data_IF_725209249228
#
_entry.id   IF_725209249228
#
_cell.length_a   1.000
_cell.length_b   1.000
_cell.length_c   1.000
_cell.angle_alpha   90.00
_cell.angle_beta   90.00
_cell.angle_gamma   90.00
#
_symmetry.space_group_name_H-M   'P 1'
#
loop_
_entity.id
_entity.type
_entity.pdbx_description
1 polymer ?
#
# COMPACT_ATOMS: atom_id res chain seq x y z
N UNK A 1 23.38 25.94 1.86
CA UNK A 1 23.80 26.25 3.06
C UNK A 1 23.78 25.06 3.93
N UNK A 2 24.61 24.36 4.75
CA UNK A 2 25.08 23.23 4.88
C UNK A 2 24.47 23.80 6.59
N UNK A 3 23.55 23.16 7.68
CA UNK A 3 23.34 23.24 8.69
C UNK A 3 24.45 22.47 9.25
N UNK A 4 25.29 23.25 9.85
CA UNK A 4 26.38 22.90 10.94
C UNK A 4 25.09 21.84 12.42
N UNK A 5 25.46 21.02 12.64
CA UNK A 5 24.66 20.38 12.96
C UNK A 5 24.75 19.81 14.88
N UNK A 6 25.04 21.37 15.46
CA UNK A 6 25.17 21.93 16.69
C UNK A 6 24.19 21.17 17.73
N UNK A 7 24.92 20.08 18.15
CA UNK A 7 24.61 19.29 19.59
C UNK A 7 24.81 20.15 20.42
N UNK A 8 22.67 20.19 20.63
CA UNK A 8 22.86 21.05 22.29
C UNK A 8 23.74 20.55 23.17
N UNK A 9 24.39 21.30 23.80
CA UNK A 9 25.16 21.39 25.41
C UNK A 9 24.48 20.42 26.27
N UNK A 10 25.07 19.45 26.76
CA UNK A 10 24.70 18.72 27.93
C UNK A 10 24.21 19.54 29.05
N UNK A 11 22.81 19.38 29.61
CA UNK A 11 22.41 20.12 30.70
C UNK A 11 21.40 21.19 30.62
N UNK A 12 20.61 21.20 29.38
CA UNK A 12 19.78 22.32 28.96
C UNK A 12 18.91 22.30 29.59
N UNK A 13 18.04 22.83 30.66
CA UNK A 13 16.97 23.33 31.10
C UNK A 13 15.85 23.31 30.21
N UNK A 14 14.83 22.02 30.94
CA UNK A 14 13.66 21.76 29.55
C UNK A 14 12.74 23.21 29.39
N UNK A 15 12.94 23.06 28.03
CA UNK A 15 12.52 24.73 27.24
C UNK A 15 10.71 25.15 27.92
N UNK A 16 10.93 26.60 28.57
CA UNK A 16 9.61 26.78 28.54
C UNK A 16 8.11 26.77 27.36
N UNK A 17 6.96 26.96 28.38
CA UNK A 17 6.43 26.43 27.22
C UNK A 17 6.19 27.70 26.34
N UNK A 18 6.51 28.89 26.31
CA UNK A 18 6.41 30.24 25.52
C UNK A 18 7.41 29.77 24.78
N UNK A 19 8.41 29.68 25.11
CA UNK A 19 9.62 29.04 24.13
C UNK A 19 9.60 28.16 22.76
N UNK A 20 8.88 27.15 23.58
CA UNK A 20 8.16 26.09 22.71
C UNK A 20 7.41 26.83 21.85
N UNK A 21 6.07 27.32 22.13
CA UNK A 21 5.19 28.01 20.90
C UNK A 21 6.10 29.25 19.83
N UNK A 22 6.59 29.98 20.66
CA UNK A 22 7.40 30.69 19.47
C UNK A 22 8.39 30.05 18.35
N UNK A 23 8.91 28.94 18.95
CA UNK A 23 10.07 28.06 17.86
C UNK A 23 8.44 27.30 16.77
N UNK A 24 7.36 26.71 17.27
CA UNK A 24 6.58 26.29 16.76
C UNK A 24 5.98 27.52 15.75
N UNK A 25 5.59 28.91 16.27
CA UNK A 25 5.31 29.62 15.46
C UNK A 25 5.96 30.11 13.98
N UNK A 26 7.35 30.05 14.33
CA UNK A 26 8.61 30.10 13.59
C UNK A 26 8.64 29.35 12.34
N UNK A 27 8.37 28.19 12.68
CA UNK A 27 8.44 27.01 12.33
C UNK A 27 6.84 26.93 11.07
N UNK A 28 6.03 27.64 11.91
CA UNK A 28 4.49 27.75 10.93
C UNK A 28 5.00 28.41 10.03
N UNK A 29 5.85 29.82 10.15
CA UNK A 29 6.11 31.03 9.07
C UNK A 29 6.74 30.39 7.96
N UNK A 30 8.04 29.24 8.62
CA UNK A 30 8.76 29.16 7.39
C UNK A 30 8.53 28.40 6.54
N UNK A 31 7.46 27.27 6.97
CA UNK A 31 6.73 26.84 5.83
C UNK A 31 5.10 27.57 5.27
N UNK A 32 5.12 28.40 5.21
CA UNK A 32 3.64 29.62 4.70
C UNK A 32 5.17 30.20 3.63
N UNK A 33 6.13 30.50 4.07
CA UNK A 33 6.84 31.17 3.24
C UNK A 33 7.48 30.27 2.22
N UNK A 34 7.93 29.34 2.15
CA UNK A 34 8.44 28.05 1.59
C UNK A 34 7.18 27.83 0.25
N UNK A 35 6.13 27.65 1.14
CA UNK A 35 4.24 27.38 0.12
C UNK A 35 4.27 28.37 -0.84
N UNK A 36 4.73 29.33 -0.18
CA UNK A 36 4.52 30.83 -1.26
C UNK A 36 5.46 30.88 -2.51
N UNK A 37 6.85 30.33 -2.19
CA UNK A 37 7.62 30.06 -3.43
C UNK A 37 7.02 28.75 -3.63
N UNK A 38 6.46 28.03 -3.89
CA UNK A 38 6.07 26.56 -4.13
C UNK A 38 4.51 26.30 -4.63
N UNK A 39 3.73 27.26 -5.93
CA UNK A 39 2.54 27.25 -5.33
C UNK A 39 2.14 26.05 -6.35
N UNK A 40 2.66 25.38 -6.85
CA UNK A 40 1.96 23.85 -7.41
C UNK A 40 1.76 22.60 -6.37
N UNK A 41 2.48 23.02 -4.72
CA UNK A 41 2.55 22.10 -3.93
C UNK A 41 1.07 22.94 -3.30
N UNK A 42 0.98 24.09 -3.50
CA UNK A 42 -0.80 24.34 -2.59
C UNK A 42 -1.41 23.47 -2.66
N UNK A 43 -1.36 23.50 -4.31
CA UNK A 43 -2.64 23.28 -4.98
C UNK A 43 -3.01 21.71 -4.57
N UNK A 44 -1.95 20.88 -4.65
CA UNK A 44 -1.83 19.76 -4.30
C UNK A 44 -2.18 19.65 -2.93
N UNK A 45 -1.79 20.51 -1.93
CA UNK A 45 -2.23 20.34 -0.61
C UNK A 45 -3.80 20.40 -0.26
N UNK A 46 -4.74 21.71 -1.20
CA UNK A 46 -5.43 22.02 -1.24
C UNK A 46 -6.92 20.65 -1.43
N UNK A 47 -6.20 19.80 -2.90
CA UNK A 47 -7.07 18.60 -3.08
C UNK A 47 -6.83 17.55 -1.87
N UNK A 48 -5.66 17.26 -1.11
CA UNK A 48 -5.87 16.50 0.34
C UNK A 48 -6.84 17.16 1.12
N UNK A 49 -6.84 18.66 1.24
CA UNK A 49 -7.70 19.21 1.85
C UNK A 49 -9.30 18.82 1.78
N UNK A 50 -9.25 19.29 0.39
CA UNK A 50 -10.78 18.55 0.36
C UNK A 50 -11.37 17.74 0.16
N UNK A 51 -10.92 16.62 -0.34
CA UNK A 51 -11.07 14.77 -0.01
C UNK A 51 -11.35 14.92 1.40
N UNK A 52 -10.72 15.62 2.14
CA UNK A 52 -10.73 15.33 3.40
C UNK A 52 -11.81 15.88 4.42
N UNK A 53 -12.00 17.41 4.15
CA UNK A 53 -13.05 18.09 5.05
C UNK A 53 -14.46 17.53 4.52
N UNK A 54 -14.59 17.57 3.19
CA UNK A 54 -15.99 17.66 2.84
C UNK A 54 -16.61 16.73 3.23
N UNK A 55 -16.14 15.17 2.36
CA UNK A 55 -16.53 13.94 2.91
C UNK A 55 -16.91 13.54 4.19
N UNK A 56 -15.87 13.95 5.16
CA UNK A 56 -15.62 13.22 6.49
C UNK A 56 -16.70 14.17 7.34
N UNK A 57 -16.91 15.44 7.12
CA UNK A 57 -17.61 15.98 7.86
C UNK A 57 -19.19 15.41 7.65
N UNK A 58 -19.44 16.01 6.46
CA UNK A 58 -20.99 15.30 5.85
C UNK A 58 -21.57 14.05 6.48
N UNK A 59 -20.42 12.96 5.58
CA UNK A 59 -20.73 11.68 6.65
C UNK A 59 -20.88 11.61 8.66
N UNK A 60 -19.65 12.66 9.08
CA UNK A 60 -19.98 13.00 10.47
C UNK A 60 -21.80 13.56 10.72
N UNK A 61 -21.99 14.54 10.38
CA UNK A 61 -22.83 15.02 10.50
C UNK A 61 -24.13 14.28 9.86
N UNK A 62 -24.25 13.56 8.71
CA UNK A 62 -25.29 12.72 8.65
C UNK A 62 -25.23 11.28 10.02
N UNK A 63 -24.17 10.82 10.67
CA UNK A 63 -24.20 9.92 11.49
C UNK A 63 -24.67 10.53 12.91
N UNK A 64 -23.97 11.82 13.69
CA UNK A 64 -24.13 12.32 14.68
C UNK A 64 -24.69 13.59 15.02
N UNK A 65 -24.85 14.30 13.80
CA UNK A 65 -25.72 15.46 13.46
C UNK A 65 -26.79 15.46 14.54
N UNK A 66 -27.40 14.59 14.83
CA UNK A 66 -28.87 14.74 15.74
C UNK A 66 -28.82 14.80 17.12
N UNK A 67 -27.58 14.12 17.78
CA UNK A 67 -27.73 14.08 18.85
C UNK A 67 -26.95 14.69 19.54
N UNK A 68 -25.41 15.35 19.00
CA UNK A 68 -24.90 16.28 20.69
C UNK A 68 -24.44 17.13 19.71
N UNK A 69 -24.70 18.39 18.69
CA UNK A 69 -23.76 18.81 17.60
C UNK A 69 -22.38 19.73 18.23
N UNK A 70 -22.54 20.35 19.74
CA UNK A 70 -21.54 21.09 19.77
C UNK A 70 -20.11 20.32 20.57
N UNK A 71 -20.24 19.19 21.51
CA UNK A 71 -19.73 18.32 21.33
C UNK A 71 -18.44 17.36 20.46
N UNK A 72 -19.56 16.98 19.37
CA UNK A 72 -18.55 16.82 17.95
C UNK A 72 -18.07 17.74 17.89
N UNK A 73 -18.50 18.79 17.21
CA UNK A 73 -18.70 19.84 16.75
C UNK A 73 -16.78 20.44 17.68
N UNK A 74 -16.46 19.95 18.81
CA UNK A 74 -15.41 20.66 19.86
C UNK A 74 -14.43 19.79 19.81
N UNK A 75 -14.62 17.89 19.73
CA UNK A 75 -13.43 17.29 19.74
C UNK A 75 -13.19 17.08 18.04
N UNK A 76 -13.65 17.71 16.84
CA UNK A 76 -13.78 17.59 15.40
C UNK A 76 -12.12 19.08 15.35
N UNK A 77 -12.67 19.90 16.35
CA UNK A 77 -12.24 21.38 16.14
C UNK A 77 -10.77 21.03 17.04
N UNK A 78 -10.51 20.10 17.66
CA UNK A 78 -9.25 19.79 18.32
C UNK A 78 -8.00 19.46 17.75
N UNK A 79 -7.28 19.00 18.06
CA UNK A 79 -6.31 17.62 17.54
C UNK A 79 -6.39 16.64 16.59
N UNK A 80 -7.67 16.47 16.00
CA UNK A 80 -8.53 15.36 15.77
C UNK A 80 -7.75 14.89 14.31
N UNK A 81 -8.03 16.17 13.90
CA UNK A 81 -7.69 16.35 12.02
C UNK A 81 -5.98 16.25 12.03
N UNK A 82 -5.24 17.06 12.84
CA UNK A 82 -3.74 16.91 13.54
C UNK A 82 -3.54 15.45 13.17
N UNK A 83 -3.91 14.61 13.94
CA UNK A 83 -3.75 13.40 14.58
C UNK A 83 -4.03 12.87 13.26
N UNK A 84 -5.16 12.96 12.86
CA UNK A 84 -5.85 12.13 11.68
C UNK A 84 -4.78 12.04 10.38
N UNK A 85 -4.52 13.15 10.07
CA UNK A 85 -3.14 13.77 8.71
C UNK A 85 -1.88 13.47 9.40
N UNK A 86 -1.56 13.16 10.50
CA UNK A 86 -0.33 12.59 10.92
C UNK A 86 -0.15 10.63 10.95
N UNK A 87 -1.33 10.32 11.25
CA UNK A 87 -1.32 8.76 11.76
C UNK A 87 -1.26 8.13 9.84
N UNK A 88 -2.00 8.88 9.46
CA UNK A 88 -2.42 8.85 7.51
C UNK A 88 -0.65 8.73 6.96
N UNK A 89 -0.30 10.06 6.78
CA UNK A 89 1.08 9.99 6.48
C UNK A 89 2.04 8.56 6.93
N UNK A 90 2.33 9.28 7.98
CA UNK A 90 2.73 7.44 8.73
C UNK A 90 2.22 5.99 7.55
N UNK A 91 1.05 5.45 8.36
CA UNK A 91 0.54 4.70 7.01
C UNK A 91 1.24 4.14 5.88
N UNK A 92 0.70 5.88 4.99
CA UNK A 92 1.54 5.64 3.82
C UNK A 92 3.14 5.77 3.98
N UNK A 93 3.48 5.77 4.55
CA UNK A 93 5.16 5.87 4.47
C UNK A 93 5.66 4.37 4.75
N UNK A 94 4.74 3.62 5.71
CA UNK A 94 4.65 2.30 6.16
C UNK A 94 4.53 1.54 4.74
N UNK A 95 3.89 1.75 4.14
CA UNK A 95 3.39 1.29 2.95
C UNK A 95 4.08 0.90 1.87
N UNK A 96 4.85 2.41 1.96
CA UNK A 96 5.70 2.53 0.65
C UNK A 96 7.05 2.17 1.46
N UNK A 97 7.82 1.67 2.56
CA UNK A 97 8.46 0.92 2.90
C UNK A 97 8.39 -0.73 2.60
N UNK A 98 7.09 -1.37 2.45
CA UNK A 98 6.56 -2.30 2.36
C UNK A 98 6.27 -2.55 1.09
N UNK A 99 6.00 -2.20 0.42
CA UNK A 99 6.76 -2.71 -1.53
C UNK A 99 8.25 -1.94 -1.58
N UNK A 100 8.97 -1.46 -1.39
CA UNK A 100 10.20 -1.34 -1.10
C UNK A 100 11.04 -2.71 -1.00
N UNK A 101 10.13 -3.47 -0.12
CA UNK A 101 10.62 -5.09 0.49
C UNK A 101 10.36 -6.05 -0.73
N UNK A 102 9.27 -5.87 -1.57
CA UNK A 102 8.36 -6.70 -2.62
C UNK A 102 10.16 -7.86 -3.14
N UNK A 103 10.79 -6.76 -4.21
CA UNK A 103 11.82 -8.12 -4.45
C UNK A 103 12.34 -9.05 -3.77
N UNK A 104 12.86 -8.39 -2.39
CA UNK A 104 13.37 -9.34 -1.38
C UNK A 104 12.49 -10.67 -1.16
N UNK A 105 10.96 -10.15 -0.63
CA UNK A 105 9.73 -11.23 -0.67
C UNK A 105 9.84 -12.11 -1.91
N UNK A 106 9.36 -11.88 -2.98
CA UNK A 106 9.32 -12.66 -4.23
C UNK A 106 10.69 -12.78 -4.50
N UNK A 107 11.89 -12.56 -4.17
CA UNK A 107 13.28 -13.57 -4.40
C UNK A 107 13.44 -14.88 -3.61
N UNK A 108 12.29 -14.70 -2.44
CA UNK A 108 12.75 -15.50 -1.39
C UNK A 108 11.42 -16.73 -1.48
N UNK A 109 10.16 -16.17 -2.30
CA UNK A 109 9.70 -17.17 -1.84
C UNK A 109 9.99 -18.04 -3.45
N UNK A 110 10.32 -17.51 -4.53
CA UNK A 110 10.78 -18.31 -5.48
C UNK A 110 12.11 -19.35 -5.34
N UNK A 111 12.85 -18.95 -4.62
CA UNK A 111 14.34 -19.47 -4.23
C UNK A 111 13.69 -20.54 -3.41
N UNK A 112 12.75 -20.34 -2.28
CA UNK A 112 12.23 -21.12 -1.52
C UNK A 112 11.52 -22.46 -2.11
N UNK A 113 11.02 -22.08 -3.34
CA UNK A 113 10.14 -23.05 -3.95
C UNK A 113 10.62 -24.02 -4.76
N UNK A 114 11.99 -23.53 -5.18
CA UNK A 114 13.16 -24.37 -5.84
C UNK A 114 14.13 -25.38 -4.98
N UNK A 115 14.48 -25.00 -3.42
CA UNK A 115 15.03 -25.85 -2.70
C UNK A 115 15.10 -27.25 -2.65
N UNK A 116 13.78 -27.54 -2.95
CA UNK A 116 13.24 -28.88 -3.39
C UNK A 116 14.63 -29.75 -4.38
N UNK A 117 14.75 -29.12 -5.52
CA UNK A 117 15.55 -29.29 -6.41
C UNK A 117 17.20 -29.29 -6.76
N UNK A 118 17.83 -29.04 -5.25
CA UNK A 118 19.31 -28.19 -5.12
C UNK A 118 19.36 -27.28 -4.86
N UNK A 119 20.22 -26.57 -4.05
CA UNK A 119 20.86 -24.99 -4.04
C UNK A 119 21.84 -24.77 -4.76
N UNK A 120 21.48 -23.57 -6.07
CA UNK A 120 22.63 -23.30 -6.90
C UNK A 120 22.83 -21.93 -6.80
N UNK A 121 24.10 -21.19 -6.15
CA UNK A 121 23.94 -19.66 -5.48
C UNK A 121 23.90 -19.00 -6.84
N UNK A 122 23.98 -19.19 -7.98
CA UNK A 122 23.95 -18.37 -9.25
C UNK A 122 22.79 -18.36 -9.51
N UNK A 123 21.82 -19.30 -9.43
CA UNK A 123 20.55 -19.65 -9.84
C UNK A 123 19.69 -18.63 -9.15
N UNK A 124 20.28 -18.36 -7.64
CA UNK A 124 19.63 -17.59 -6.80
C UNK A 124 19.89 -15.84 -7.45
N UNK A 125 21.15 -15.84 -7.49
CA UNK A 125 21.31 -14.65 -7.76
C UNK A 125 20.79 -14.11 -9.32
N UNK A 126 20.67 -15.31 -10.04
CA UNK A 126 19.76 -14.70 -11.74
C UNK A 126 18.81 -14.13 -11.05
N UNK A 127 17.94 -15.31 -10.18
CA UNK A 127 16.61 -14.44 -9.68
C UNK A 127 15.99 -13.57 -8.70
N UNK A 128 17.27 -13.14 -8.26
CA UNK A 128 17.18 -11.90 -7.55
C UNK A 128 17.25 -10.46 -8.51
N UNK A 129 18.30 -11.11 -9.71
CA UNK A 129 18.47 -9.91 -10.62
C UNK A 129 17.19 -9.58 -11.22
N UNK A 130 16.61 -10.88 -12.24
CA UNK A 130 15.25 -10.75 -12.70
C UNK A 130 13.92 -9.83 -12.09
N UNK A 131 13.98 -10.36 -10.54
CA UNK A 131 12.50 -10.00 -9.70
C UNK A 131 12.86 -8.37 -9.41
N UNK A 132 14.24 -7.39 -9.13
CA UNK A 132 14.29 -6.48 -8.97
C UNK A 132 14.59 -5.32 -10.45
N UNK A 133 14.57 -6.08 -11.66
CA UNK A 133 14.44 -5.38 -12.97
C UNK A 133 13.09 -5.32 -13.10
N UNK A 134 12.34 -6.49 -12.89
CA UNK A 134 10.59 -6.48 -13.13
C UNK A 134 10.04 -5.48 -12.41
N UNK A 135 10.70 -5.89 -11.06
CA UNK A 135 9.86 -4.82 -10.11
C UNK A 135 9.39 -3.09 -10.02
N UNK A 136 10.50 -2.49 -10.83
CA UNK A 136 10.71 -1.13 -10.92
C UNK A 136 9.28 -0.21 -11.97
N UNK A 137 9.36 -1.35 -13.19
CA UNK A 137 8.21 -1.05 -14.25
C UNK A 137 7.15 -1.21 -13.41
N UNK A 138 6.61 -2.41 -12.70
CA UNK A 138 5.62 -2.81 -11.88
C UNK A 138 5.13 -1.86 -11.14
N UNK A 139 6.39 -0.89 -10.84
CA UNK A 139 5.68 -0.24 -9.50
C UNK A 139 5.14 1.19 -10.02
N UNK A 140 5.98 1.59 -10.90
CA UNK A 140 5.25 2.84 -11.89
C UNK A 140 4.09 2.58 -11.88
N UNK A 141 3.29 1.65 -12.59
CA UNK A 141 2.20 0.86 -13.28
C UNK A 141 1.07 1.23 -12.14
N UNK A 142 1.68 0.93 -11.01
CA UNK A 142 0.23 1.03 -9.63
C UNK A 142 -0.29 2.30 -9.83
N UNK A 143 0.62 3.58 -9.87
CA UNK A 143 0.00 4.72 -10.01
C UNK A 143 -1.75 4.96 -11.57
N UNK A 144 -0.93 4.36 -12.43
CA UNK A 144 -1.71 4.27 -13.54
C UNK A 144 -2.83 3.44 -13.41
N UNK A 145 -2.73 2.08 -13.33
CA UNK A 145 -3.60 0.81 -13.58
C UNK A 145 -4.52 0.49 -12.07
N UNK A 146 -3.82 0.66 -11.01
CA UNK A 146 -4.01 0.38 -10.07
C UNK A 146 -3.83 -1.01 -9.50
N UNK A 147 -3.62 -1.49 -8.50
CA UNK A 147 -3.33 -2.77 -7.51
C UNK A 147 -3.81 -3.71 -7.84
N UNK A 148 -5.31 -3.81 -8.10
CA UNK A 148 -5.58 -4.87 -8.60
C UNK A 148 -6.13 -5.54 -9.74
N UNK A 149 -5.65 -4.36 -10.68
CA UNK A 149 -5.09 -4.84 -12.32
C UNK A 149 -3.74 -5.38 -12.66
N UNK A 150 -2.72 -4.97 -12.03
CA UNK A 150 -1.72 -5.18 -11.91
C UNK A 150 -2.33 -6.61 -11.42
N UNK A 151 -1.77 -7.00 -10.33
CA UNK A 151 -2.35 -8.67 -9.93
C UNK A 151 -2.98 -9.14 -10.64
N UNK A 152 -4.28 -8.74 -11.81
CA UNK A 152 -5.38 -9.97 -12.31
C UNK A 152 -3.83 -10.26 -13.89
N UNK A 153 -3.49 -9.21 -14.26
CA UNK A 153 -2.28 -8.68 -14.91
C UNK A 153 -1.50 -9.71 -15.13
N UNK A 154 -0.45 -9.65 -13.77
CA UNK A 154 0.57 -10.95 -13.22
C UNK A 154 0.04 -12.07 -13.41
N UNK A 155 -1.36 -12.69 -13.18
CA UNK A 155 -2.03 -13.77 -12.88
C UNK A 155 -2.19 -14.71 -14.35
N UNK A 156 -2.85 -13.60 -15.32
CA UNK A 156 -3.16 -14.33 -16.69
C UNK A 156 -1.80 -14.27 -17.52
N UNK A 157 -0.91 -13.39 -17.28
CA UNK A 157 0.23 -13.60 -17.93
C UNK A 157 1.06 -14.93 -17.56
N UNK A 158 1.23 -15.22 -15.70
CA UNK A 158 1.55 -16.31 -15.35
C UNK A 158 1.06 -17.55 -15.72
N UNK A 159 -0.27 -17.56 -15.88
CA UNK A 159 -0.86 -18.76 -16.87
C UNK A 159 -0.45 -19.20 -18.32
N UNK A 160 -0.24 -18.17 -18.85
CA UNK A 160 -0.37 -17.93 -20.77
C UNK A 160 1.23 -18.45 -20.58
N UNK A 161 1.99 -18.33 -19.85
CA UNK A 161 3.28 -18.36 -20.31
C UNK A 161 4.11 -19.50 -19.91
N UNK A 162 2.90 -20.08 -18.72
CA UNK A 162 3.79 -21.51 -17.83
C UNK A 162 3.43 -22.57 -18.95
N UNK A 163 4.06 -23.60 -19.07
CA UNK A 163 4.30 -24.65 -20.05
C UNK A 163 3.43 -25.82 -19.71
N UNK A 164 3.27 -26.30 -18.37
CA UNK A 164 2.30 -26.95 -17.97
C UNK A 164 1.60 -26.87 -16.54
N UNK A 165 0.98 -25.71 -16.80
CA UNK A 165 -0.05 -25.16 -15.49
C UNK A 165 -0.64 -26.52 -14.63
N UNK A 166 -1.30 -27.18 -14.66
CA UNK A 166 -1.59 -28.76 -14.46
C UNK A 166 -0.61 -29.23 -13.44
N UNK A 167 0.69 -29.01 -13.72
CA UNK A 167 1.50 -29.60 -12.57
C UNK A 167 2.74 -28.65 -12.35
N UNK A 168 1.88 -27.35 -11.91
CA UNK A 168 2.49 -25.91 -11.37
C UNK A 168 1.64 -25.43 -10.04
N UNK A 169 2.03 -26.23 -9.21
CA UNK A 169 1.43 -25.93 -7.93
C UNK A 169 1.24 -24.47 -7.72
N UNK A 170 2.47 -23.89 -7.33
CA UNK A 170 2.36 -21.92 -7.36
C UNK A 170 1.29 -21.32 -8.02
N UNK A 171 1.20 -22.09 -9.56
CA UNK A 171 0.35 -21.28 -10.26
C UNK A 171 -1.15 -21.88 -10.24
N UNK A 172 -1.40 -22.77 -10.05
CA UNK A 172 -2.57 -23.19 -9.63
C UNK A 172 -3.22 -22.65 -8.46
N UNK A 173 -2.29 -22.33 -7.42
CA UNK A 173 -3.15 -21.76 -5.92
C UNK A 173 -3.50 -20.04 -5.89
N UNK A 174 -1.89 -19.58 -6.87
CA UNK A 174 -1.98 -18.02 -6.84
C UNK A 174 -2.61 -17.39 -8.36
N UNK A 175 -2.96 -17.93 -9.32
CA UNK A 175 -2.90 -17.58 -10.26
C UNK A 175 -4.60 -17.91 -10.93
N UNK A 176 -4.63 -19.21 -10.76
CA UNK A 176 -6.31 -20.38 -11.62
C UNK A 176 -7.04 -20.03 -10.58
N UNK A 177 -6.80 -20.25 -9.45
CA UNK A 177 -7.96 -20.46 -8.55
C UNK A 177 -8.44 -18.67 -8.20
N UNK A 178 -7.65 -17.72 -7.83
CA UNK A 178 -8.30 -16.47 -7.86
C UNK A 178 -9.03 -15.96 -9.42
N UNK A 179 -8.48 -16.32 -10.68
CA UNK A 179 -9.05 -15.58 -11.64
C UNK A 179 -10.20 -16.52 -11.90
N UNK A 180 -10.49 -17.77 -11.42
CA UNK A 180 -12.24 -18.57 -11.28
C UNK A 180 -12.68 -18.21 -10.88
N UNK A 181 -11.88 -17.87 -9.29
CA UNK A 181 -13.34 -16.86 -7.98
C UNK A 181 -13.78 -15.16 -8.61
N UNK A 182 -12.79 -14.61 -9.68
CA UNK A 182 -13.06 -13.48 -10.41
C UNK A 182 -14.17 -13.36 -11.70
N UNK A 183 -14.56 -15.14 -11.93
CA UNK A 183 -15.39 -15.35 -13.05
C UNK A 183 -15.00 -15.06 -14.28
N UNK A 184 -13.63 -15.11 -14.66
CA UNK A 184 -12.66 -14.81 -15.64
C UNK A 184 -12.60 -16.52 -16.80
N UNK A 185 -12.80 -17.17 -15.66
CA UNK A 185 -12.75 -18.72 -16.21
C UNK A 185 -13.95 -19.45 -16.26
N UNK A 186 -15.32 -18.59 -16.13
CA UNK A 186 -16.54 -18.98 -15.94
C UNK A 186 -16.66 -19.86 -17.45
N UNK A 187 -16.39 -20.03 -18.51
CA UNK A 187 -16.33 -20.98 -19.84
C UNK A 187 -16.04 -22.05 -19.45
N UNK A 188 -14.27 -22.40 -19.03
CA UNK A 188 -13.57 -23.24 -18.52
C UNK A 188 -14.03 -23.87 -16.93
N UNK A 189 -15.10 -23.31 -16.55
CA UNK A 189 -14.55 -23.40 -15.15
C UNK A 189 -15.48 -25.04 -14.88
N UNK A 190 -16.46 -25.76 -15.26
CA UNK A 190 -16.62 -27.09 -15.23
C UNK A 190 -15.30 -27.87 -15.68
N UNK A 191 -14.57 -27.72 -16.86
CA UNK A 191 -13.24 -28.44 -17.32
C UNK A 191 -12.49 -28.34 -16.47
N UNK A 192 -12.46 -27.38 -15.49
CA UNK A 192 -11.10 -27.27 -13.94
C UNK A 192 -11.54 -28.17 -12.99
N UNK A 193 -12.59 -28.27 -13.41
CA UNK A 193 -13.33 -28.87 -11.80
C UNK A 193 -12.93 -30.63 -12.26
N UNK A 194 -12.82 -30.94 -13.19
CA UNK A 194 -12.99 -32.38 -13.95
C UNK A 194 -11.66 -32.45 -13.70
N UNK A 195 -10.27 -31.92 -13.67
CA UNK A 195 -9.37 -32.09 -14.47
C UNK A 195 -8.08 -31.83 -13.06
N UNK A 196 -8.45 -30.87 -12.19
CA UNK A 196 -8.20 -30.61 -10.74
C UNK A 196 -8.35 -31.50 -9.48
N UNK A 197 -7.49 -31.66 -8.79
CA UNK A 197 -7.68 -32.51 -7.40
C UNK A 197 -8.67 -31.81 -6.47
N UNK A 198 -9.74 -32.85 -5.80
CA UNK A 198 -10.85 -32.85 -5.00
C UNK A 198 -10.92 -31.67 -3.70
N UNK A 199 -9.95 -31.47 -3.16
CA UNK A 199 -9.31 -30.68 -2.90
C UNK A 199 -9.09 -28.65 -3.00
N UNK A 200 -8.36 -28.83 -4.00
CA UNK A 200 -8.65 -27.52 -5.10
C UNK A 200 -9.96 -27.30 -5.31
N UNK A 201 -10.64 -28.33 -5.89
CA UNK A 201 -12.37 -28.02 -6.53
C UNK A 201 -13.00 -27.51 -5.02
N UNK A 202 -12.93 -27.46 -4.13
CA UNK A 202 -13.62 -27.42 -2.71
C UNK A 202 -12.82 -25.93 -2.33
N UNK A 203 -11.84 -25.44 -2.77
CA UNK A 203 -11.48 -24.38 -2.21
C UNK A 203 -11.99 -23.43 -3.50
N UNK A 204 -12.11 -23.63 -4.78
CA UNK A 204 -12.82 -23.06 -5.70
C UNK A 204 -14.45 -22.66 -5.26
N UNK A 205 -15.34 -23.71 -4.93
CA UNK A 205 -16.59 -23.61 -4.33
C UNK A 205 -16.67 -22.99 -3.68
N UNK A 206 -15.76 -23.27 -2.25
CA UNK A 206 -15.93 -22.56 -1.04
C UNK A 206 -16.01 -20.65 -1.43
N UNK A 207 -15.27 -20.39 -2.72
CA UNK A 207 -14.73 -19.05 -2.52
C UNK A 207 -15.67 -18.29 -3.35
N UNK A 208 -16.69 -19.38 -3.98
CA UNK A 208 -17.87 -18.80 -5.05
C UNK A 208 -19.67 -18.77 -3.91
N UNK A 209 -19.29 -19.31 -3.10
CA UNK A 209 -20.53 -19.60 -1.79
C UNK A 209 -20.44 -18.40 -1.32
N UNK A 210 -19.99 -17.52 -0.78
CA UNK A 210 -19.63 -16.45 0.49
C UNK A 210 -19.56 -15.35 -0.80
N UNK A 211 -19.25 -14.99 -1.93
CA UNK A 211 -20.11 -13.55 -2.54
C UNK A 211 -20.96 -13.08 -3.02
#
# INVERSE_FOLDING_TARGET
>A
MAWTTTRPPAGRRKPSKERQAAATDSATVDLVDWLSENPDVIDRIQEIGDLLAGPVMQELDKRFGGSQPREARRQLTNHFWCDLLVAVAEAIKKFSKAMDRIPEYVTTVITQSRKTEGRSVLLDALVGLAVRTTWEPIRGMIHMTGIEEIQRGCRILAVLICPAPENHKALQDGALLPLAKEGLLETSRERLEQVFPTEWVRRLREGLDGA
#
